data_IF_724469192409
#
_entry.id   IF_724469192409
#
_cell.length_a   1.000
_cell.length_b   1.000
_cell.length_c   1.000
_cell.angle_alpha   90.00
_cell.angle_beta   90.00
_cell.angle_gamma   90.00
#
_symmetry.space_group_name_H-M   'P 1'
#
loop_
_entity.id
_entity.type
_entity.pdbx_description
1 polymer ?
#
# COMPACT_ATOMS: atom_id res chain seq x y z
N UNK A 1 -47.72 34.07 -21.94
CA UNK A 1 -46.96 33.58 -21.19
C UNK A 1 -46.66 32.71 -20.26
N UNK A 2 -46.21 31.39 -20.54
CA UNK A 2 -46.83 30.21 -20.20
C UNK A 2 -46.01 28.81 -20.53
N UNK A 3 -44.71 29.21 -21.08
CA UNK A 3 -43.64 28.20 -21.41
C UNK A 3 -42.41 27.91 -20.33
N UNK A 4 -41.77 29.10 -19.83
CA UNK A 4 -40.71 29.11 -18.62
C UNK A 4 -40.98 28.57 -18.02
N UNK A 5 -41.91 28.16 -17.07
CA UNK A 5 -42.03 27.38 -16.34
C UNK A 5 -42.13 25.95 -15.93
N UNK A 6 -42.60 25.46 -17.60
CA UNK A 6 -42.54 23.99 -18.03
C UNK A 6 -41.45 23.44 -18.21
N UNK A 7 -40.54 24.40 -18.95
CA UNK A 7 -38.86 24.15 -19.27
C UNK A 7 -38.11 23.54 -17.96
N UNK A 8 -38.01 25.36 -16.59
CA UNK A 8 -37.65 24.56 -15.38
C UNK A 8 -38.24 23.72 -15.04
N UNK A 9 -39.42 23.05 -14.31
CA UNK A 9 -39.53 21.66 -14.41
C UNK A 9 -39.17 20.71 -15.04
N UNK A 10 -39.34 20.10 -16.38
CA UNK A 10 -38.63 19.21 -17.12
C UNK A 10 -37.26 19.01 -16.87
N UNK A 11 -36.56 20.40 -16.95
CA UNK A 11 -34.43 20.31 -16.39
C UNK A 11 -34.48 19.64 -15.17
N UNK A 12 -35.70 20.07 -14.37
CA UNK A 12 -35.21 19.80 -12.72
C UNK A 12 -35.51 17.91 -12.95
N UNK A 13 -36.27 17.16 -13.62
CA UNK A 13 -36.56 15.76 -13.29
C UNK A 13 -35.66 15.09 -14.07
N UNK A 14 -35.04 15.85 -15.21
CA UNK A 14 -33.63 14.78 -15.87
C UNK A 14 -32.30 15.30 -15.13
N UNK A 15 -32.19 15.58 -13.93
CA UNK A 15 -31.00 15.85 -13.14
C UNK A 15 -30.94 14.51 -11.97
N UNK A 16 -32.70 14.46 -11.37
CA UNK A 16 -32.80 13.09 -10.72
C UNK A 16 -32.82 12.05 -11.66
N UNK A 17 -32.81 11.78 -13.04
CA UNK A 17 -32.95 10.45 -12.88
C UNK A 17 -31.24 9.91 -13.16
N UNK A 18 -30.29 10.46 -13.39
CA UNK A 18 -28.81 9.90 -13.23
C UNK A 18 -28.49 9.61 -12.19
N UNK A 19 -28.30 10.13 -10.59
CA UNK A 19 -28.30 9.42 -9.60
C UNK A 19 -28.81 7.84 -9.09
N UNK A 20 -29.62 7.46 -10.11
CA UNK A 20 -30.61 5.96 -9.60
C UNK A 20 -29.80 4.68 -10.25
N UNK A 21 -28.86 5.02 -11.25
CA UNK A 21 -28.24 3.72 -12.13
C UNK A 21 -27.37 3.51 -12.40
N UNK A 22 -25.86 3.25 -11.10
CA UNK A 22 -24.43 2.65 -11.02
C UNK A 22 -24.24 1.29 -10.14
N UNK A 23 -25.44 0.02 -9.78
CA UNK A 23 -25.34 -0.21 -9.60
C UNK A 23 -24.62 -1.46 -9.80
N UNK A 24 -22.96 -1.12 -9.66
CA UNK A 24 -22.11 -2.02 -9.87
C UNK A 24 -22.21 -3.41 -8.88
N UNK A 25 -22.04 -4.34 -9.68
CA UNK A 25 -22.11 -5.74 -9.27
C UNK A 25 -21.34 -5.82 -8.54
N UNK A 26 -22.03 -5.94 -6.68
CA UNK A 26 -21.19 -6.26 -5.64
C UNK A 26 -20.55 -7.94 -5.57
N UNK A 27 -19.61 -7.31 -5.81
CA UNK A 27 -18.04 -8.18 -5.72
C UNK A 27 -18.33 -8.89 -4.59
N UNK A 28 -18.47 -10.21 -4.79
CA UNK A 28 -18.69 -11.04 -3.40
C UNK A 28 -16.63 -11.25 -2.92
N UNK A 29 -16.86 -10.02 -1.89
CA UNK A 29 -15.93 -9.35 -1.09
C UNK A 29 -15.09 -11.32 -0.05
N UNK A 30 -14.34 -11.54 -0.45
CA UNK A 30 -13.18 -12.93 -0.30
C UNK A 30 -13.63 -12.66 1.80
N UNK A 31 -13.43 -11.74 1.99
CA UNK A 31 -13.79 -11.42 3.40
C UNK A 31 -15.19 -11.34 4.11
N UNK A 32 -15.76 -12.07 4.49
CA UNK A 32 -17.32 -11.58 5.23
C UNK A 32 -17.60 -10.78 6.59
N UNK A 33 -15.80 -10.25 7.07
CA UNK A 33 -15.99 -9.83 8.04
C UNK A 33 -14.44 -8.88 8.41
N UNK A 34 -14.37 -7.81 8.50
CA UNK A 34 -12.88 -6.89 8.28
C UNK A 34 -11.95 -7.63 8.89
N UNK A 35 -10.51 -7.51 8.85
CA UNK A 35 -9.84 -8.33 9.37
C UNK A 35 -8.99 -7.42 9.97
N UNK A 36 -8.66 -8.20 11.45
CA UNK A 36 -8.42 -7.35 12.52
C UNK A 36 -6.76 -7.51 12.58
N UNK A 37 -5.92 -6.65 12.98
CA UNK A 37 -5.02 -6.48 13.00
C UNK A 37 -4.39 -6.48 14.50
N UNK A 38 -3.85 -7.30 15.24
CA UNK A 38 -3.38 -7.37 16.31
C UNK A 38 -1.74 -6.43 16.55
N UNK A 39 -1.06 -6.86 15.62
CA UNK A 39 -0.15 -5.93 15.71
C UNK A 39 1.00 -6.12 13.89
N UNK A 40 1.87 -4.94 13.59
CA UNK A 40 1.97 -4.96 12.49
C UNK A 40 3.12 -4.34 12.48
N UNK A 41 4.37 -4.63 11.93
CA UNK A 41 5.15 -4.16 11.38
C UNK A 41 6.45 -4.26 10.16
N UNK A 42 7.98 -3.87 10.22
CA UNK A 42 8.99 -4.58 9.34
C UNK A 42 10.19 -4.31 10.31
N UNK A 43 11.05 -4.94 9.28
CA UNK A 43 12.53 -5.08 9.80
C UNK A 43 13.29 -5.62 8.89
N UNK A 44 14.64 -5.90 9.26
CA UNK A 44 15.65 -6.46 8.26
C UNK A 44 16.52 -7.59 8.81
N UNK A 45 16.34 -8.32 7.59
CA UNK A 45 17.35 -9.55 8.18
C UNK A 45 18.40 -9.88 7.89
N UNK A 46 19.52 -10.18 8.46
CA UNK A 46 21.17 -10.77 7.87
C UNK A 46 21.69 -9.24 7.31
N UNK A 47 22.57 -9.32 6.18
CA UNK A 47 23.05 -8.25 5.58
C UNK A 47 24.71 -8.39 6.20
N UNK A 48 25.60 -7.61 5.27
CA UNK A 48 26.93 -8.08 5.57
C UNK A 48 27.36 -6.78 5.12
N UNK A 49 28.43 -6.12 5.92
CA UNK A 49 28.67 -5.05 5.86
C UNK A 49 29.81 -5.38 5.10
N UNK A 50 29.79 -3.69 3.96
CA UNK A 50 30.92 -3.70 2.81
C UNK A 50 32.09 -2.14 3.52
N UNK A 51 33.03 -2.62 3.29
CA UNK A 51 33.55 -0.68 2.80
C UNK A 51 33.73 -0.86 1.31
N UNK A 52 33.57 0.39 1.30
CA UNK A 52 33.70 1.30 -0.35
C UNK A 52 33.79 2.32 -0.60
N UNK A 53 35.11 2.99 -1.27
CA UNK A 53 34.78 4.18 -1.63
C UNK A 53 33.59 4.83 -2.64
N UNK A 54 32.62 3.77 -2.62
CA UNK A 54 31.81 4.18 -3.81
C UNK A 54 30.37 4.54 -3.20
N UNK A 55 30.19 4.56 -2.15
CA UNK A 55 28.97 4.31 -1.38
C UNK A 55 28.58 6.14 -1.31
N UNK A 56 29.27 6.82 -0.86
CA UNK A 56 28.67 8.59 -0.91
C UNK A 56 28.62 8.91 -2.33
N UNK A 57 27.62 9.96 -2.38
CA UNK A 57 28.05 11.10 -4.29
C UNK A 57 29.16 11.67 -3.28
N UNK A 58 29.77 12.05 -4.65
CA UNK A 58 31.08 12.80 -4.45
C UNK A 58 30.25 14.29 -4.21
N UNK A 59 30.33 14.28 -3.03
CA UNK A 59 30.45 16.32 -2.53
C UNK A 59 31.98 16.53 -3.14
N UNK A 60 31.20 17.78 -4.09
CA UNK A 60 32.31 19.08 -4.79
C UNK A 60 33.36 19.03 -3.71
N UNK A 61 33.31 19.03 -2.40
CA UNK A 61 34.77 19.36 -1.60
C UNK A 61 35.72 18.78 -0.90
N UNK A 62 35.08 17.23 -1.57
CA UNK A 62 35.53 15.84 -0.90
C UNK A 62 36.94 15.33 -1.79
N UNK A 63 37.95 15.57 -1.99
CA UNK A 63 39.14 15.10 -2.91
C UNK A 63 39.26 13.72 -2.97
N UNK A 64 39.26 13.14 -1.44
CA UNK A 64 39.56 11.72 -1.41
C UNK A 64 38.28 10.90 -1.47
N UNK A 65 38.81 9.69 -2.08
CA UNK A 65 37.32 8.62 -1.69
C UNK A 65 37.54 7.80 -0.25
N UNK A 66 37.27 8.39 0.58
CA UNK A 66 37.17 8.28 1.80
C UNK A 66 35.98 6.84 1.70
N UNK A 67 36.62 5.69 2.32
CA UNK A 67 36.40 4.13 2.04
C UNK A 67 35.06 4.35 3.37
N UNK A 68 34.04 3.97 2.96
CA UNK A 68 32.66 3.82 3.79
C UNK A 68 31.96 2.59 4.23
N UNK A 69 31.51 2.58 5.13
CA UNK A 69 31.06 1.32 5.26
C UNK A 69 29.80 1.12 5.33
N UNK A 70 29.11 0.01 4.23
CA UNK A 70 27.55 -0.24 4.06
C UNK A 70 27.44 -1.66 4.36
N UNK A 71 25.60 -1.53 4.82
CA UNK A 71 25.49 -3.14 5.02
C UNK A 71 24.68 -3.44 3.16
N UNK A 72 25.20 -4.21 2.58
CA UNK A 72 24.45 -5.04 1.92
C UNK A 72 23.61 -6.22 1.61
N UNK A 73 22.56 -7.46 1.03
CA UNK A 73 22.77 -8.39 1.13
C UNK A 73 21.18 -8.40 2.10
N UNK A 74 20.43 -7.59 3.05
CA UNK A 74 20.28 -7.45 3.97
C UNK A 74 18.49 -7.71 3.13
N UNK A 75 17.53 -8.76 4.10
CA UNK A 75 16.42 -9.17 3.60
C UNK A 75 15.51 -8.41 4.44
N UNK A 76 14.68 -7.48 3.73
CA UNK A 76 13.63 -6.66 4.02
C UNK A 76 12.29 -7.62 4.33
N UNK A 77 11.38 -7.50 5.52
CA UNK A 77 10.41 -8.50 6.18
C UNK A 77 9.50 -7.34 6.21
N UNK A 78 8.33 -7.59 5.81
CA UNK A 78 7.31 -6.80 6.92
C UNK A 78 6.36 -8.19 7.09
N UNK A 79 5.55 -7.32 8.59
CA UNK A 79 4.58 -8.88 9.02
C UNK A 79 3.55 -8.07 9.26
N UNK A 80 2.66 -9.14 9.22
CA UNK A 80 1.15 -8.66 10.56
C UNK A 80 0.78 -9.80 11.43
N UNK A 81 0.10 -9.51 12.37
CA UNK A 81 -0.32 -10.74 13.68
C UNK A 81 -1.89 -10.62 13.64
N UNK A 82 -2.29 -11.67 12.54
CA UNK A 82 -4.12 -11.21 12.95
C UNK A 82 -4.01 -11.63 14.62
N UNK A 83 -5.61 -10.94 14.89
CA UNK A 83 -5.96 -11.29 16.25
C UNK A 83 -6.49 -12.13 16.40
N UNK A 84 -7.36 -12.86 15.26
CA UNK A 84 -7.59 -14.44 15.71
C UNK A 84 -6.72 -15.55 15.39
N UNK A 85 -6.03 -15.79 16.36
CA UNK A 85 -4.59 -17.09 16.06
C UNK A 85 -4.76 -18.18 16.72
N UNK A 86 -4.64 -19.54 15.88
CA UNK A 86 -4.74 -20.77 16.71
C UNK A 86 -3.62 -20.69 17.37
N UNK A 87 -3.56 -21.57 18.73
CA UNK A 87 -2.62 -21.82 19.33
C UNK A 87 -1.28 -22.54 18.76
N UNK A 88 -0.46 -22.20 18.68
CA UNK A 88 1.15 -22.93 17.93
C UNK A 88 0.74 -22.82 16.88
N UNK A 89 0.08 -21.93 15.78
CA UNK A 89 0.19 -21.98 14.34
C UNK A 89 1.76 -20.96 13.87
N UNK A 90 2.14 -22.02 13.46
CA UNK A 90 3.59 -21.00 12.88
C UNK A 90 3.23 -20.35 11.85
N UNK A 91 3.71 -19.38 11.79
CA UNK A 91 3.69 -18.27 11.09
C UNK A 91 4.02 -18.40 9.19
N UNK A 92 3.12 -18.02 8.77
CA UNK A 92 3.40 -17.95 6.93
C UNK A 92 4.44 -17.32 6.67
N UNK A 93 5.50 -17.54 6.00
CA UNK A 93 6.89 -16.45 4.97
C UNK A 93 6.48 -16.87 3.68
N UNK A 94 5.84 -15.76 3.09
CA UNK A 94 5.79 -15.50 1.88
C UNK A 94 7.19 -15.27 0.99
N UNK A 95 7.85 -15.58 0.00
CA UNK A 95 8.98 -15.03 -0.63
C UNK A 95 8.38 -15.45 -1.97
N UNK A 96 8.54 -13.71 -2.86
CA UNK A 96 8.47 -13.61 -4.43
C UNK A 96 9.86 -14.27 -5.26
N UNK A 97 9.07 -14.48 -6.41
CA UNK A 97 9.83 -14.84 -7.32
C UNK A 97 10.63 -13.85 -7.97
N UNK A 98 11.68 -15.13 -9.51
CA UNK A 98 11.86 -13.70 -10.09
C UNK A 98 11.76 -13.07 -11.29
#
# INVERSE_FOLDING_TARGET
MNNIWIRFAISFLALAGLAAAEEAPKMKKFLTKPLVIEDQGSFYIGGVPKVTAYAPEPTLNDPELTPNQIIIGQMYVQFQIPQTKKRGMPPVIMVHGS
#
